data_IF_458439642387
#
_entry.id   IF_458439642387
#
_cell.length_a   1.000
_cell.length_b   1.000
_cell.length_c   1.000
_cell.angle_alpha   90.00
_cell.angle_beta   90.00
_cell.angle_gamma   90.00
#
_symmetry.space_group_name_H-M   'P 1'
#
loop_
_entity.id
_entity.type
_entity.pdbx_description
1 polymer ?
#
# COMPACT_ATOMS: atom_id res chain seq x y z
N UNK A 1 32.77 19.60 18.39
CA UNK A 1 33.22 17.55 19.01
C UNK A 1 32.34 16.74 18.22
N UNK A 2 32.96 15.82 17.37
CA UNK A 2 32.84 15.23 16.52
C UNK A 2 31.76 14.07 17.70
N UNK A 3 30.63 13.20 17.01
CA UNK A 3 30.17 12.31 17.56
C UNK A 3 30.59 10.98 17.94
N UNK A 4 31.65 10.62 17.33
CA UNK A 4 32.61 9.81 17.51
C UNK A 4 33.92 10.10 19.12
N UNK A 5 33.87 11.37 19.38
CA UNK A 5 34.26 11.49 20.55
C UNK A 5 33.13 11.12 21.94
N UNK A 6 32.08 11.97 22.05
CA UNK A 6 31.53 11.30 22.83
C UNK A 6 30.99 9.52 22.72
N UNK A 7 30.97 8.93 21.33
CA UNK A 7 31.01 7.46 22.07
C UNK A 7 32.86 7.18 22.06
N UNK A 8 33.27 7.55 21.91
CA UNK A 8 34.84 6.96 22.88
C UNK A 8 34.81 6.93 23.93
N UNK A 9 34.44 8.50 24.62
CA UNK A 9 34.06 8.92 26.13
C UNK A 9 32.89 8.25 26.78
N UNK A 10 32.08 7.91 26.08
CA UNK A 10 30.86 7.41 26.82
C UNK A 10 31.30 5.38 27.39
N UNK A 11 32.36 4.83 25.78
CA UNK A 11 32.90 3.56 25.82
C UNK A 11 33.71 3.59 26.76
N UNK A 12 34.35 4.38 27.31
CA UNK A 12 35.37 4.70 28.50
C UNK A 12 35.04 4.13 29.39
N UNK A 13 33.80 5.41 29.79
CA UNK A 13 32.87 5.76 31.07
C UNK A 13 32.39 4.34 31.23
N UNK A 14 31.84 3.24 30.49
CA UNK A 14 31.10 1.63 30.63
C UNK A 14 32.21 1.23 31.31
N UNK A 15 33.92 1.55 30.41
CA UNK A 15 34.63 0.01 30.97
C UNK A 15 34.81 0.01 31.92
N UNK A 16 35.62 2.17 32.08
CA UNK A 16 35.46 2.13 34.22
C UNK A 16 34.81 1.76 35.37
N UNK A 17 33.02 1.89 34.95
CA UNK A 17 32.13 1.62 35.63
C UNK A 17 32.50 0.29 35.88
N UNK A 18 32.23 -0.56 34.71
CA UNK A 18 33.15 -2.22 35.08
C UNK A 18 33.89 -2.53 35.79
N UNK A 19 34.97 -2.17 35.34
CA UNK A 19 36.70 -2.40 36.30
C UNK A 19 36.20 -1.86 37.62
N UNK A 20 35.22 -0.82 38.48
CA UNK A 20 34.82 -0.56 39.99
C UNK A 20 34.29 -1.54 40.33
N UNK A 21 33.02 -2.25 39.31
CA UNK A 21 32.19 -3.70 39.89
C UNK A 21 33.21 -4.87 39.66
N UNK A 22 33.52 -5.00 39.26
CA UNK A 22 34.99 -6.20 38.87
C UNK A 22 35.71 -6.39 40.04
N UNK A 23 36.84 -4.56 40.40
CA UNK A 23 37.31 -4.87 41.61
C UNK A 23 36.88 -4.96 43.03
N UNK A 24 35.45 -4.15 42.72
CA UNK A 24 34.87 -4.71 44.06
C UNK A 24 34.07 -5.86 44.22
N UNK A 25 33.54 -6.38 43.11
CA UNK A 25 33.62 -8.15 43.42
C UNK A 25 34.41 -9.37 43.46
N UNK A 26 35.72 -8.78 43.25
CA UNK A 26 37.00 -9.43 43.91
C UNK A 26 37.07 -9.27 45.31
N UNK A 27 36.94 -7.91 45.68
CA UNK A 27 37.23 -7.63 47.35
C UNK A 27 36.38 -8.08 48.28
N UNK A 28 34.88 -8.30 47.78
CA UNK A 28 34.27 -8.54 48.62
C UNK A 28 33.99 -10.35 48.92
N UNK A 29 34.80 -11.02 48.87
CA UNK A 29 35.10 -12.63 49.10
C UNK A 29 33.56 -13.13 48.48
N UNK A 30 34.23 -14.68 48.27
CA UNK A 30 33.24 -15.50 47.65
C UNK A 30 32.47 -16.29 48.65
N UNK A 31 31.26 -15.55 48.92
CA UNK A 31 30.16 -16.14 49.99
C UNK A 31 28.70 -15.99 49.00
N UNK A 32 28.09 -16.60 48.63
CA UNK A 32 26.62 -16.24 48.04
C UNK A 32 26.95 -16.39 46.00
N UNK A 33 26.88 -17.06 45.89
CA UNK A 33 26.77 -17.28 44.32
C UNK A 33 25.52 -17.95 44.24
N UNK A 34 24.76 -16.93 44.13
CA UNK A 34 23.26 -16.75 43.16
C UNK A 34 23.46 -16.34 41.62
N UNK A 35 23.24 -16.98 41.05
CA UNK A 35 23.58 -17.37 38.87
C UNK A 35 22.70 -16.06 38.47
N UNK A 36 21.66 -15.50 39.29
CA UNK A 36 20.63 -14.20 38.82
C UNK A 36 22.13 -13.30 38.53
N UNK A 37 23.12 -12.86 39.39
CA UNK A 37 23.94 -11.57 39.03
C UNK A 37 24.88 -12.02 37.60
N UNK A 38 25.28 -13.02 37.20
CA UNK A 38 26.10 -13.14 36.21
C UNK A 38 25.42 -13.09 34.96
N UNK A 39 24.40 -13.25 34.54
CA UNK A 39 22.91 -12.72 33.70
C UNK A 39 23.05 -11.35 33.36
N UNK A 40 23.14 -10.79 34.33
CA UNK A 40 23.16 -9.27 34.57
C UNK A 40 24.15 -8.58 33.83
N UNK A 41 25.22 -8.91 34.76
CA UNK A 41 26.82 -8.77 34.27
C UNK A 41 27.22 -8.53 32.69
N UNK A 42 26.70 -10.01 32.43
CA UNK A 42 27.04 -10.51 30.95
C UNK A 42 26.07 -9.43 30.13
N UNK A 43 24.95 -9.08 29.92
CA UNK A 43 24.29 -8.30 29.61
C UNK A 43 24.68 -6.87 29.70
N UNK A 44 25.33 -6.47 30.54
CA UNK A 44 26.03 -4.87 30.81
C UNK A 44 27.35 -4.70 29.96
N UNK A 45 27.77 -6.77 29.77
CA UNK A 45 29.20 -6.25 29.05
C UNK A 45 28.85 -6.24 27.36
N UNK A 46 28.11 -7.26 27.24
CA UNK A 46 27.76 -7.48 25.54
C UNK A 46 26.81 -6.19 25.10
N UNK A 47 26.08 -6.03 25.46
CA UNK A 47 24.88 -5.04 24.42
C UNK A 47 25.36 -3.92 24.67
N UNK A 48 25.93 -2.98 25.58
CA UNK A 48 26.87 -1.87 25.52
C UNK A 48 28.20 -1.71 24.37
N UNK A 49 29.11 -2.40 24.45
CA UNK A 49 29.60 -2.40 23.16
C UNK A 49 29.20 -2.87 21.82
N UNK A 50 27.91 -3.19 21.77
CA UNK A 50 27.28 -3.58 20.66
C UNK A 50 26.41 -2.55 20.10
N UNK A 51 26.11 -2.00 21.03
CA UNK A 51 25.20 -0.47 20.77
C UNK A 51 25.83 0.29 19.35
N UNK A 52 26.96 0.67 20.08
CA UNK A 52 27.73 1.78 18.61
C UNK A 52 27.90 0.94 17.39
N UNK A 53 27.59 -0.27 16.89
CA UNK A 53 28.01 -0.72 16.03
C UNK A 53 26.58 -1.52 15.21
N UNK A 54 25.54 -1.60 16.09
CA UNK A 54 24.12 -2.19 15.43
C UNK A 54 23.52 -0.68 15.45
N UNK A 55 23.62 0.42 16.04
CA UNK A 55 23.26 1.71 15.61
C UNK A 55 23.02 2.38 14.57
N UNK A 56 24.48 2.81 14.19
CA UNK A 56 24.98 3.04 12.71
C UNK A 56 24.14 2.30 11.60
N UNK A 57 24.27 0.57 11.25
CA UNK A 57 23.46 -0.47 10.76
C UNK A 57 21.93 0.08 10.67
N UNK A 58 21.33 0.11 11.91
CA UNK A 58 19.93 0.42 11.43
C UNK A 58 19.61 1.47 10.88
N UNK A 59 20.23 2.71 11.82
CA UNK A 59 20.37 3.96 10.85
C UNK A 59 20.61 4.32 9.24
N UNK A 60 21.59 3.28 9.04
CA UNK A 60 21.84 2.92 7.67
C UNK A 60 20.51 2.25 7.12
N UNK A 61 19.89 0.77 7.38
CA UNK A 61 19.08 0.19 7.24
C UNK A 61 17.91 0.86 6.63
N UNK A 62 17.65 2.10 7.59
CA UNK A 62 16.72 3.05 7.36
C UNK A 62 16.62 4.17 6.50
N UNK A 63 17.97 4.89 6.12
CA UNK A 63 17.94 5.57 5.28
C UNK A 63 17.94 4.58 3.89
N UNK A 64 18.49 3.79 4.01
CA UNK A 64 18.18 2.91 2.63
C UNK A 64 16.64 2.88 2.21
N UNK A 65 15.86 2.05 3.18
CA UNK A 65 14.40 1.95 3.03
C UNK A 65 13.58 3.27 2.41
N UNK A 66 13.73 3.92 3.45
CA UNK A 66 13.41 5.76 2.80
C UNK A 66 13.91 6.16 1.33
N UNK A 67 14.75 6.09 0.77
CA UNK A 67 15.08 6.08 -0.21
C UNK A 67 14.53 5.09 -1.11
N UNK A 68 15.04 4.47 -1.08
CA UNK A 68 13.70 3.03 -1.86
C UNK A 68 12.53 3.52 -2.03
N UNK A 69 11.52 3.80 -0.86
CA UNK A 69 10.67 4.05 -1.09
C UNK A 69 10.00 5.31 -1.82
N UNK A 70 10.78 6.33 -1.83
CA UNK A 70 10.88 7.74 -2.52
C UNK A 70 11.11 7.75 -3.66
N UNK A 71 11.92 7.01 -3.72
CA UNK A 71 12.58 6.09 -5.37
C UNK A 71 11.30 5.74 -6.13
N UNK A 72 10.28 4.46 -5.72
CA UNK A 72 9.34 4.16 -6.19
C UNK A 72 8.14 5.04 -5.95
N UNK A 73 7.98 6.04 -5.19
CA UNK A 73 7.09 6.60 -5.27
C UNK A 73 7.21 8.01 -6.58
N UNK A 74 8.31 8.27 -6.64
CA UNK A 74 8.40 8.95 -8.05
C UNK A 74 8.59 8.36 -9.37
N UNK A 75 8.48 7.15 -9.28
CA UNK A 75 8.67 6.57 -10.64
C UNK A 75 6.87 5.77 -10.42
N UNK A 76 6.30 5.57 -9.94
CA UNK A 76 4.21 5.85 -9.52
C UNK A 76 3.98 7.06 -10.14
N UNK A 77 4.66 8.28 -9.71
CA UNK A 77 4.19 9.53 -10.03
C UNK A 77 4.59 9.43 -11.24
N UNK A 78 5.83 9.44 -11.86
CA UNK A 78 6.25 9.56 -13.17
C UNK A 78 4.89 8.55 -14.33
N UNK A 79 5.03 6.95 -13.54
CA UNK A 79 4.04 6.36 -14.74
C UNK A 79 2.45 6.98 -14.97
N UNK A 80 2.36 7.30 -13.59
CA UNK A 80 0.69 8.32 -13.54
C UNK A 80 0.64 9.12 -14.59
N UNK A 81 1.63 10.03 -14.43
CA UNK A 81 2.06 11.20 -15.23
C UNK A 81 1.95 11.44 -16.96
N UNK A 82 3.02 9.85 -17.56
CA UNK A 82 2.52 9.19 -18.59
C UNK A 82 1.24 8.78 -18.87
N UNK A 83 0.85 8.13 -18.32
CA UNK A 83 -0.84 8.16 -18.61
C UNK A 83 -1.53 8.43 -18.50
N UNK A 84 -1.59 10.34 -17.87
CA UNK A 84 -2.20 11.14 -17.84
C UNK A 84 -2.05 11.48 -19.46
N UNK A 85 -1.35 11.73 -19.88
CA UNK A 85 -0.73 12.95 -21.27
C UNK A 85 -0.94 11.66 -21.95
N UNK A 86 -0.66 10.39 -22.27
CA UNK A 86 -1.08 9.21 -23.11
C UNK A 86 -2.62 9.69 -23.50
N UNK A 87 -3.24 9.54 -22.29
CA UNK A 87 -5.15 9.75 -22.47
C UNK A 87 -5.75 10.92 -22.25
N UNK A 88 -4.74 12.46 -22.62
CA UNK A 88 -5.28 13.40 -22.94
C UNK A 88 -5.72 13.82 -21.76
N UNK A 89 -5.41 13.95 -20.57
CA UNK A 89 -5.46 14.87 -19.51
C UNK A 89 -4.43 15.63 -19.03
N UNK A 90 -5.00 16.69 -18.70
CA UNK A 90 -3.61 17.93 -18.01
C UNK A 90 -3.29 17.01 -16.77
N UNK A 91 -2.23 17.70 -16.09
CA UNK A 91 -1.59 17.61 -14.98
C UNK A 91 -2.49 17.37 -13.49
N UNK A 92 -3.38 18.79 -13.69
CA UNK A 92 -4.01 19.11 -12.41
C UNK A 92 -5.86 17.91 -12.40
N UNK A 93 -6.05 17.18 -13.93
CA UNK A 93 -6.76 16.39 -13.84
C UNK A 93 -6.50 15.33 -13.95
N UNK A 94 -7.39 14.39 -13.64
CA UNK A 94 -7.59 12.84 -12.70
C UNK A 94 -8.30 11.90 -13.68
N UNK A 95 -7.83 11.02 -13.80
CA UNK A 95 -9.11 10.04 -14.98
C UNK A 95 -9.71 9.29 -13.98
N UNK A 96 -11.05 8.97 -14.08
CA UNK A 96 -12.07 7.65 -13.23
C UNK A 96 -11.66 6.48 -13.67
N UNK A 97 -11.69 5.74 -12.23
CA UNK A 97 -11.34 4.28 -12.71
C UNK A 97 -12.67 3.52 -11.59
N UNK A 98 -12.76 2.24 -11.42
CA UNK A 98 -13.62 1.75 -10.66
C UNK A 98 -13.33 1.76 -9.42
N UNK A 99 -12.30 1.50 -9.37
CA UNK A 99 -11.40 1.28 -7.84
C UNK A 99 -11.55 2.74 -6.59
N UNK A 100 -11.80 4.17 -7.48
CA UNK A 100 -12.32 5.28 -7.18
C UNK A 100 -13.60 5.68 -6.74
N UNK A 101 -14.60 4.43 -7.21
CA UNK A 101 -16.28 5.03 -7.44
C UNK A 101 -16.51 3.61 -6.51
N UNK A 102 -17.38 4.30 -5.47
CA UNK A 102 -18.29 3.36 -4.94
C UNK A 102 -19.87 3.71 -4.90
N UNK A 103 -20.51 2.28 -4.50
CA UNK A 103 -21.69 2.10 -4.86
C UNK A 103 -22.93 2.39 -6.41
N UNK A 104 -23.25 3.26 -6.44
CA UNK A 104 -24.12 3.98 -7.50
C UNK A 104 -24.04 4.87 -7.49
N UNK A 105 -24.31 5.27 -9.03
CA UNK A 105 -24.20 6.80 -9.05
C UNK A 105 -24.26 7.48 -10.44
N UNK A 106 -24.15 8.80 -10.63
CA UNK A 106 -24.13 9.26 -12.43
C UNK A 106 -22.91 9.51 -12.77
N UNK A 107 -22.38 8.52 -13.72
CA UNK A 107 -21.28 9.24 -14.74
C UNK A 107 -21.57 10.28 -15.57
N UNK A 108 -20.60 11.35 -16.22
CA UNK A 108 -21.02 12.46 -16.97
C UNK A 108 -19.66 12.99 -17.30
N UNK A 109 -19.58 12.99 -18.45
CA UNK A 109 -18.48 13.42 -19.39
C UNK A 109 -18.17 15.39 -19.88
N UNK A 110 -17.36 15.30 -19.49
CA UNK A 110 -16.45 16.58 -19.69
C UNK A 110 -16.84 17.34 -21.20
N UNK A 111 -17.01 16.13 -21.84
CA UNK A 111 -16.44 16.91 -23.54
C UNK A 111 -17.40 16.80 -24.02
N UNK A 112 -18.50 15.61 -24.33
CA UNK A 112 -19.68 15.65 -25.09
C UNK A 112 -21.20 15.36 -24.14
N UNK A 113 -20.92 15.84 -23.07
CA UNK A 113 -21.70 16.10 -22.15
C UNK A 113 -22.75 14.78 -21.88
N UNK A 114 -22.55 13.78 -22.06
CA UNK A 114 -22.89 12.52 -21.96
C UNK A 114 -23.12 11.98 -20.68
N UNK A 115 -24.11 11.22 -20.39
CA UNK A 115 -24.52 11.21 -18.92
C UNK A 115 -25.43 9.72 -18.95
N UNK A 116 -24.37 9.16 -17.90
CA UNK A 116 -25.53 7.74 -17.64
C UNK A 116 -25.73 7.25 -16.12
N UNK A 117 -26.71 6.22 -15.55
CA UNK A 117 -26.66 5.64 -14.34
C UNK A 117 -25.96 4.75 -14.36
N UNK A 118 -24.29 4.53 -13.53
CA UNK A 118 -24.10 3.21 -13.25
C UNK A 118 -24.13 2.80 -11.70
N UNK A 119 -23.50 1.46 -11.99
CA UNK A 119 -23.45 0.72 -10.91
C UNK A 119 -21.90 0.82 -10.69
N UNK A 120 -20.51 1.20 -9.58
CA UNK A 120 -19.37 1.00 -9.73
C UNK A 120 -19.11 -0.29 -8.72
N UNK A 121 -19.73 -0.61 -7.90
CA UNK A 121 -19.66 -1.73 -6.83
C UNK A 121 -20.56 -1.55 -5.61
N UNK A 122 -21.61 -2.12 -5.50
CA UNK A 122 -22.34 -2.45 -4.31
C UNK A 122 -22.17 -3.99 -3.79
N UNK A 123 -22.18 -4.00 -2.22
CA UNK A 123 -22.40 -5.57 -1.65
C UNK A 123 -23.65 -5.42 -1.06
N UNK A 124 -24.20 -6.98 -0.76
CA UNK A 124 -25.13 -7.32 -0.19
C UNK A 124 -24.41 -8.48 0.87
N UNK A 125 -24.81 -9.20 1.63
CA UNK A 125 -24.55 -10.71 2.50
C UNK A 125 -23.76 -11.27 2.15
N UNK A 126 -24.01 -11.36 1.14
CA UNK A 126 -23.52 -12.92 0.15
C UNK A 126 -23.46 -12.83 -1.44
N UNK A 127 -23.96 -11.38 -1.66
CA UNK A 127 -23.70 -11.23 -3.36
C UNK A 127 -23.35 -9.95 -3.26
N UNK A 128 -22.98 -9.31 -4.75
CA UNK A 128 -22.97 -7.97 -4.93
C UNK A 128 -22.92 -7.95 -6.17
N UNK A 129 -22.65 -6.51 -6.68
CA UNK A 129 -22.67 -6.37 -7.87
C UNK A 129 -21.74 -5.40 -7.96
N UNK A 130 -20.75 -5.63 -9.35
CA UNK A 130 -19.88 -5.17 -10.09
C UNK A 130 -20.03 -4.21 -11.32
N UNK A 131 -19.05 -2.94 -11.21
CA UNK A 131 -19.10 -2.15 -12.69
C UNK A 131 -17.59 -2.55 -12.98
N UNK A 132 -18.26 -2.65 -14.59
CA UNK A 132 -16.70 -2.94 -15.65
C UNK A 132 -17.45 -1.85 -16.91
N UNK A 133 -16.00 -1.58 -17.46
CA UNK A 133 -16.52 -1.07 -18.67
C UNK A 133 -15.96 -1.95 -20.15
N UNK A 134 -16.54 -2.14 -20.95
CA UNK A 134 -15.96 -3.00 -22.22
C UNK A 134 -15.13 -2.79 -22.73
N UNK A 135 -13.80 -3.69 -23.37
CA UNK A 135 -12.77 -2.51 -23.57
C UNK A 135 -12.88 -2.41 -24.86
N UNK A 136 -13.89 -3.03 -25.96
CA UNK A 136 -14.30 -2.55 -27.22
C UNK A 136 -15.49 -1.48 -27.14
N UNK A 137 -16.17 -1.75 -26.60
CA UNK A 137 -17.34 -0.10 -27.12
C UNK A 137 -17.63 0.67 -26.05
N UNK A 138 -16.72 0.49 -24.85
CA UNK A 138 -16.28 1.36 -23.78
C UNK A 138 -18.00 1.79 -23.61
N UNK A 139 -18.96 0.58 -23.12
CA UNK A 139 -20.21 0.61 -22.46
C UNK A 139 -19.55 0.17 -20.95
N UNK A 140 -21.07 0.65 -20.28
CA UNK A 140 -20.72 0.55 -18.99
C UNK A 140 -21.58 -0.63 -18.96
N UNK A 141 -21.07 -1.79 -18.40
CA UNK A 141 -22.15 -2.73 -17.78
C UNK A 141 -21.50 -3.24 -16.63
N UNK A 142 -22.48 -4.35 -15.98
CA UNK A 142 -22.62 -4.65 -15.03
C UNK A 142 -22.37 -6.07 -14.61
N UNK A 143 -21.94 -6.87 -14.07
CA UNK A 143 -21.78 -8.20 -13.50
C UNK A 143 -22.33 -8.16 -11.92
N UNK A 144 -23.10 -9.30 -11.52
CA UNK A 144 -23.82 -9.68 -10.68
C UNK A 144 -23.12 -11.13 -9.88
N UNK A 145 -22.84 -10.90 -8.82
CA UNK A 145 -21.22 -12.16 -8.37
C UNK A 145 -22.19 -12.91 -6.97
N UNK A 146 -22.42 -13.75 -6.48
CA UNK A 146 -22.35 -14.51 -5.57
C UNK A 146 -21.22 -15.39 -4.81
N UNK A 147 -21.43 -14.90 -3.56
CA UNK A 147 -20.43 -16.00 -2.91
C UNK A 147 -20.93 -16.55 -1.68
N UNK A 148 -20.37 -17.42 -1.20
CA UNK A 148 -20.72 -18.56 0.00
C UNK A 148 -20.17 -17.74 1.24
N UNK A 149 -19.09 -17.27 1.12
CA UNK A 149 -18.61 -16.40 2.18
C UNK A 149 -19.29 -15.31 2.22
N UNK A 150 -19.38 -14.26 3.44
CA UNK A 150 -19.87 -13.19 4.13
C UNK A 150 -19.28 -11.77 3.21
N UNK A 151 -19.62 -11.29 2.86
CA UNK A 151 -18.86 -9.89 2.58
C UNK A 151 -17.88 -10.34 1.26
N UNK A 152 -17.90 -11.14 0.64
CA UNK A 152 -16.44 -11.66 -0.43
C UNK A 152 -16.96 -12.25 -1.93
N UNK A 153 -16.60 -11.35 -2.57
CA UNK A 153 -16.49 -11.77 -3.68
C UNK A 153 -16.11 -13.24 -3.85
N UNK A 154 -17.11 -13.59 -5.00
CA UNK A 154 -17.00 -14.93 -5.26
C UNK A 154 -16.36 -15.18 -6.71
N UNK A 155 -15.29 -16.32 -7.15
CA UNK A 155 -14.72 -16.35 -8.09
C UNK A 155 -15.78 -16.05 -9.62
N UNK A 156 -15.55 -15.60 -10.31
CA UNK A 156 -16.69 -15.69 -11.60
C UNK A 156 -17.11 -16.61 -12.16
N UNK A 157 -18.14 -17.57 -12.35
CA UNK A 157 -18.10 -18.87 -12.69
C UNK A 157 -18.63 -19.13 -13.91
N UNK A 158 -18.55 -17.38 -14.91
CA UNK A 158 -18.73 -17.64 -16.71
C UNK A 158 -17.49 -16.24 -17.13
N UNK A 159 -17.59 -16.42 -18.29
CA UNK A 159 -16.99 -15.31 -19.40
C UNK A 159 -18.29 -14.15 -18.84
N UNK A 160 -17.98 -13.22 -19.01
CA UNK A 160 -18.71 -12.11 -19.24
C UNK A 160 -19.10 -11.44 -20.59
N UNK A 161 -20.73 -11.26 -20.96
CA UNK A 161 -20.22 -10.96 -22.47
C UNK A 161 -21.21 -9.70 -22.07
N UNK A 162 -20.58 -8.43 -23.00
CA UNK A 162 -20.98 -7.22 -23.22
C UNK A 162 -22.34 -7.10 -24.16
N UNK A 163 -23.28 -6.99 -23.28
CA UNK A 163 -24.79 -7.13 -23.73
C UNK A 163 -24.78 -5.65 -25.03
N UNK A 164 -23.69 -4.97 -25.30
CA UNK A 164 -23.76 -3.90 -26.20
C UNK A 164 -23.51 -4.47 -27.36
N UNK A 165 -22.31 -4.92 -27.92
CA UNK A 165 -21.35 -5.49 -28.86
C UNK A 165 -20.66 -7.17 -28.97
N UNK A 166 -21.67 -7.56 -28.16
CA UNK A 166 -20.90 -9.32 -27.81
C UNK A 166 -19.40 -9.31 -27.63
N UNK A 167 -18.66 -8.59 -27.18
CA UNK A 167 -17.51 -8.68 -26.95
C UNK A 167 -17.60 -9.83 -25.49
N UNK A 168 -16.55 -10.98 -25.76
CA UNK A 168 -16.38 -12.06 -24.35
C UNK A 168 -15.47 -11.04 -23.40
N UNK A 169 -15.70 -11.10 -22.05
CA UNK A 169 -14.55 -10.38 -21.44
C UNK A 169 -14.35 -11.73 -20.18
N UNK A 170 -12.98 -12.43 -20.78
CA UNK A 170 -12.55 -13.66 -20.24
C UNK A 170 -12.68 -13.43 -18.76
N UNK A 171 -12.90 -14.57 -17.52
CA UNK A 171 -12.78 -14.72 -16.08
C UNK A 171 -11.28 -14.12 -15.95
N UNK A 172 -10.52 -15.19 -16.15
CA UNK A 172 -8.94 -14.70 -16.29
C UNK A 172 -8.09 -13.65 -16.82
N UNK A 173 -9.28 -12.57 -17.00
CA UNK A 173 -9.03 -10.96 -16.57
C UNK A 173 -9.47 -10.98 -14.98
N UNK A 174 -9.24 -11.84 -13.98
CA UNK A 174 -10.40 -11.30 -12.76
C UNK A 174 -9.67 -10.58 -12.26
N UNK A 175 -10.86 -9.46 -12.05
CA UNK A 175 -11.18 -8.79 -11.60
C UNK A 175 -10.23 -7.23 -12.24
N UNK A 176 -11.31 -6.69 -12.62
CA UNK A 176 -11.50 -5.07 -12.63
C UNK A 176 -11.48 -4.45 -11.21
N UNK A 177 -11.71 -5.59 -10.30
CA UNK A 177 -11.66 -5.20 -9.02
C UNK A 177 -10.33 -5.42 -8.05
N UNK A 178 -9.41 -6.16 -8.90
CA UNK A 178 -8.13 -6.58 -8.13
C UNK A 178 -6.95 -5.38 -8.40
N UNK A 179 -7.22 -4.20 -8.39
CA UNK A 179 -6.34 -3.02 -8.19
C UNK A 179 -5.72 -2.60 -9.22
N UNK A 180 -6.57 -2.65 -11.01
CA UNK A 180 -6.05 -2.23 -11.96
C UNK A 180 -6.81 -0.72 -12.22
N UNK A 181 -6.24 0.31 -11.68
CA UNK A 181 -6.66 1.96 -11.68
C UNK A 181 -6.44 2.50 -13.23
N UNK A 182 -7.11 1.52 -14.08
CA UNK A 182 -7.44 1.33 -15.65
C UNK A 182 -8.47 2.64 -15.43
N UNK A 183 -7.77 3.65 -16.60
CA UNK A 183 -8.67 4.79 -16.75
C UNK A 183 -10.09 4.48 -17.51
N UNK A 184 -11.34 5.14 -17.14
CA UNK A 184 -12.16 4.76 -17.84
C UNK A 184 -12.54 6.01 -19.22
N UNK A 185 -13.25 5.48 -20.22
CA UNK A 185 -13.51 6.66 -21.53
C UNK A 185 -15.12 6.30 -21.54
N UNK A 186 -15.13 7.83 -22.30
CA UNK A 186 -16.84 7.88 -22.64
C UNK A 186 -17.32 7.07 -23.61
N UNK A 187 -18.58 6.32 -23.30
CA UNK A 187 -18.25 5.48 -24.40
C UNK A 187 -19.24 5.68 -25.80
N UNK A 188 -19.42 7.53 -26.35
CA UNK A 188 -19.85 8.55 -27.24
C UNK A 188 -18.49 8.75 -27.69
N UNK A 189 -17.70 9.24 -27.52
CA UNK A 189 -16.75 10.44 -27.76
C UNK A 189 -15.01 10.08 -27.48
N UNK A 190 -15.04 8.66 -26.11
CA UNK A 190 -13.89 8.33 -25.45
C UNK A 190 -13.03 8.87 -24.58
N UNK A 191 -13.33 10.41 -24.49
CA UNK A 191 -12.74 11.21 -23.61
C UNK A 191 -12.79 10.61 -22.09
N UNK A 192 -11.27 10.56 -21.59
CA UNK A 192 -10.75 10.16 -20.22
C UNK A 192 -11.79 11.15 -19.01
N UNK A 193 -11.93 11.94 -19.27
CA UNK A 193 -12.58 13.51 -18.44
C UNK A 193 -14.32 13.32 -18.05
N UNK A 194 -13.93 12.17 -17.33
CA UNK A 194 -15.43 11.70 -16.71
C UNK A 194 -15.73 12.26 -15.10
N UNK A 195 -17.00 12.71 -14.88
CA UNK A 195 -17.09 12.71 -13.13
C UNK A 195 -17.95 12.06 -13.13
N UNK A 196 -18.05 11.38 -11.57
CA UNK A 196 -18.53 10.61 -10.94
C UNK A 196 -19.61 11.42 -9.82
N UNK A 197 -20.84 11.39 -9.78
CA UNK A 197 -21.63 11.91 -8.95
C UNK A 197 -22.36 10.04 -8.09
N UNK A 198 -22.00 9.77 -6.91
CA UNK A 198 -22.77 8.81 -6.22
C UNK A 198 -23.79 9.19 -5.92
N UNK A 199 -24.84 8.20 -5.70
CA UNK A 199 -26.16 8.79 -5.55
C UNK A 199 -26.46 7.42 -4.10
N UNK A 200 -26.45 6.37 -4.01
CA UNK A 200 -26.21 5.59 -2.84
C UNK A 200 -25.04 4.82 -2.65
N UNK A 201 -24.55 4.41 -1.51
CA UNK A 201 -23.65 3.12 -1.50
C UNK A 201 -24.72 2.27 -0.58
N UNK A 202 -24.36 1.17 -0.31
CA UNK A 202 -24.75 -0.38 0.04
C UNK A 202 -23.65 -1.32 0.99
#
# INVERSE_FOLDING_TARGET
MNWMCYLLIYCGMCYLVFICIYVYNMWKGKDIIDEEPKVKIMFFLVVPPLLPILFPVFFISDRISKRKETIRNREEEQKKNELKAKIGLRPDENYMCFSHMGGAGVIKCADCGYEEKITSFTHGSYSCTIGRQCPNCYAFVVEYNESEKYHCFGDAEEDFVCRKCGTIIRKKEEAISKGNDDPLFCPKCHSARLHYHMIYIT
#
